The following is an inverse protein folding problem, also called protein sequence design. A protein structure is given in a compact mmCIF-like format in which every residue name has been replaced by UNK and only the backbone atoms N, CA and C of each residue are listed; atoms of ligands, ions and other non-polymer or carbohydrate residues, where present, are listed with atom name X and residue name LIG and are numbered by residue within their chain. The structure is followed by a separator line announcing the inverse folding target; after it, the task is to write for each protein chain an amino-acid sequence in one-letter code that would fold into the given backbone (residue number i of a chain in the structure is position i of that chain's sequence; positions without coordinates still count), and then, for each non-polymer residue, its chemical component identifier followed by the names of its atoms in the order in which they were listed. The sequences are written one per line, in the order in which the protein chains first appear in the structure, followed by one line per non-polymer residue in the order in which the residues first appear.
data_IF_166432960640
#
_entry.id   IF_166432960640
#
_cell.length_a   1.000
_cell.length_b   1.000
_cell.length_c   1.000
_cell.angle_alpha   90.00
_cell.angle_beta   90.00
_cell.angle_gamma   90.00
#
_symmetry.space_group_name_H-M   'P 1'
#
loop_
_entity.id
_entity.type
_entity.pdbx_description
1 polymer ?
#
# COMPACT_ATOMS: atom_id res chain seq x y z
N UNK A 1 41.85 23.53 34.09
CA UNK A 1 41.84 22.51 33.07
C UNK A 1 41.41 20.86 33.53
N UNK A 2 40.07 20.67 33.69
CA UNK A 2 39.18 20.05 33.75
C UNK A 2 37.76 20.18 34.15
N UNK A 3 37.22 20.56 32.87
CA UNK A 3 35.69 20.30 32.84
C UNK A 3 35.29 19.41 31.36
N UNK A 4 34.40 19.40 31.31
CA UNK A 4 33.85 18.44 30.26
C UNK A 4 34.35 16.49 30.09
N UNK A 5 34.08 16.31 30.98
CA UNK A 5 32.98 14.54 30.68
C UNK A 5 31.86 14.13 31.90
N UNK A 6 31.22 14.94 31.08
CA UNK A 6 30.09 14.69 31.92
C UNK A 6 28.88 15.08 30.99
N UNK A 7 27.97 13.77 31.11
CA UNK A 7 26.68 13.61 29.87
C UNK A 7 27.15 13.17 28.51
N UNK A 8 27.01 11.68 28.41
CA UNK A 8 25.97 11.22 27.21
C UNK A 8 25.68 9.47 27.86
N UNK A 9 25.01 9.19 28.44
CA UNK A 9 24.67 8.44 29.02
C UNK A 9 22.85 8.60 28.99
N UNK A 10 22.26 8.04 28.55
CA UNK A 10 20.79 8.98 27.92
C UNK A 10 20.21 8.31 26.74
N UNK A 11 19.08 7.54 26.30
CA UNK A 11 18.38 6.79 25.41
C UNK A 11 19.53 6.67 24.39
N UNK A 12 19.20 5.17 24.37
CA UNK A 12 19.46 4.18 23.21
C UNK A 12 17.88 4.08 23.21
N UNK A 13 17.48 4.89 22.01
CA UNK A 13 16.10 4.51 21.07
C UNK A 13 16.55 3.42 20.58
N UNK A 14 15.21 2.34 20.84
CA UNK A 14 15.45 1.20 20.58
C UNK A 14 15.21 1.63 19.42
N UNK A 15 15.97 0.12 18.28
CA UNK A 15 16.31 -0.14 17.04
C UNK A 15 15.22 0.49 16.25
N UNK A 16 14.86 1.35 15.36
CA UNK A 16 13.99 1.85 14.38
C UNK A 16 14.96 1.90 12.96
N UNK A 17 14.61 1.01 11.83
CA UNK A 17 15.04 1.02 10.78
C UNK A 17 14.64 1.57 9.69
N UNK A 18 14.13 3.51 10.39
CA UNK A 18 14.30 4.68 9.73
C UNK A 18 15.69 5.18 10.21
N UNK A 19 15.65 6.32 9.04
CA UNK A 19 17.30 7.15 9.41
C UNK A 19 16.76 8.34 10.42
N UNK A 20 15.44 8.74 10.58
CA UNK A 20 14.55 9.63 11.14
C UNK A 20 13.11 9.48 11.50
N UNK A 21 12.73 9.62 12.68
CA UNK A 21 11.41 9.03 13.16
C UNK A 21 10.51 10.54 12.32
N UNK A 22 8.66 10.28 11.99
CA UNK A 22 8.54 10.83 11.64
C UNK A 22 7.80 12.20 12.69
N UNK A 23 7.42 11.37 13.82
CA UNK A 23 7.05 11.78 15.45
C UNK A 23 7.86 13.22 15.65
N UNK A 24 9.16 13.28 14.86
CA UNK A 24 10.27 14.53 15.37
C UNK A 24 9.78 15.82 14.67
N UNK A 25 9.42 15.13 13.53
CA UNK A 25 8.91 16.43 12.28
C UNK A 25 8.24 17.51 12.75
N UNK A 26 8.81 18.91 12.67
CA UNK A 26 7.68 20.14 12.30
C UNK A 26 7.96 20.39 11.03
N UNK A 27 6.32 21.41 11.41
CA UNK A 27 5.85 21.95 9.70
C UNK A 27 6.60 23.45 10.08
N UNK A 28 7.54 24.12 9.13
CA UNK A 28 7.79 25.63 8.89
C UNK A 28 6.73 26.54 8.98
N UNK A 29 5.29 25.77 7.99
CA UNK A 29 3.79 26.57 8.38
C UNK A 29 3.04 25.32 8.41
N UNK A 30 2.29 25.57 9.41
CA UNK A 30 1.06 24.98 9.63
C UNK A 30 -0.21 25.83 9.19
N UNK A 31 -0.97 25.20 8.95
CA UNK A 31 -2.12 25.84 8.28
C UNK A 31 -3.05 26.11 9.91
N UNK A 32 -3.75 27.14 9.57
CA UNK A 32 -4.49 27.25 10.62
C UNK A 32 -5.72 26.21 10.93
N UNK A 33 -6.38 26.26 12.39
CA UNK A 33 -7.47 25.41 12.73
C UNK A 33 -8.72 26.01 12.17
N UNK A 34 -8.51 27.44 11.83
CA UNK A 34 -9.60 28.04 11.09
C UNK A 34 -10.39 27.21 10.24
N UNK A 35 -9.60 26.91 8.98
CA UNK A 35 -9.79 25.98 7.91
C UNK A 35 -10.52 24.62 7.99
N UNK A 36 -11.46 24.48 7.31
CA UNK A 36 -12.05 23.32 7.20
C UNK A 36 -10.74 22.08 7.02
N UNK A 37 -10.69 20.64 7.59
CA UNK A 37 -10.07 19.88 7.13
C UNK A 37 -8.18 20.48 7.50
N UNK A 38 -8.20 21.44 8.00
CA UNK A 38 -6.88 22.10 8.19
C UNK A 38 -5.87 20.55 8.71
N UNK A 39 -6.14 19.93 10.12
CA UNK A 39 -5.38 18.60 10.77
C UNK A 39 -4.85 17.37 9.48
N UNK A 40 -6.18 17.07 8.94
CA UNK A 40 -5.58 16.50 7.68
C UNK A 40 -4.94 16.58 6.57
N UNK A 41 -4.76 17.77 6.25
CA UNK A 41 -3.74 18.73 5.18
C UNK A 41 -2.52 18.68 5.89
N UNK A 42 -2.20 19.16 7.62
CA UNK A 42 -1.25 19.33 7.94
C UNK A 42 -0.64 18.06 8.38
N UNK A 43 -1.11 16.86 8.46
CA UNK A 43 -0.74 15.62 8.77
C UNK A 43 -0.17 15.38 7.38
N UNK A 44 -1.53 15.42 6.52
CA UNK A 44 -0.34 14.86 4.63
C UNK A 44 0.36 15.50 4.45
N UNK A 45 1.07 17.23 4.52
CA UNK A 45 2.07 17.74 4.58
C UNK A 45 3.21 17.22 5.21
N UNK A 46 3.02 17.23 6.41
CA UNK A 46 4.14 16.41 7.15
C UNK A 46 4.43 15.22 6.89
N UNK A 47 3.97 14.37 6.60
CA UNK A 47 3.66 12.97 5.64
C UNK A 47 4.56 13.02 4.31
N UNK A 48 4.65 14.20 3.59
CA UNK A 48 4.93 14.54 2.09
C UNK A 48 6.34 15.12 2.75
N UNK A 49 6.65 15.47 3.78
CA UNK A 49 8.03 16.09 4.14
C UNK A 49 8.62 14.76 4.52
N UNK A 50 8.26 13.97 5.12
CA UNK A 50 9.09 12.70 5.76
C UNK A 50 9.37 11.87 4.62
N UNK A 51 8.69 11.88 3.73
CA UNK A 51 8.58 11.17 2.62
C UNK A 51 9.42 11.67 1.49
N UNK A 52 9.55 12.95 1.06
CA UNK A 52 10.53 13.67 0.19
C UNK A 52 12.13 13.47 1.06
N UNK A 53 12.19 13.76 2.32
CA UNK A 53 13.73 13.54 3.02
C UNK A 53 13.98 12.16 2.79
N UNK A 54 13.07 11.32 2.98
CA UNK A 54 13.21 9.56 2.67
C UNK A 54 13.94 9.41 1.33
N UNK A 55 12.54 9.69 0.34
CA UNK A 55 13.40 9.45 -1.03
C UNK A 55 14.50 9.92 -1.46
N UNK A 56 15.32 11.50 -0.83
CA UNK A 56 16.60 11.92 -1.65
C UNK A 56 17.45 11.15 -0.53
N UNK A 57 17.43 10.12 0.78
CA UNK A 57 18.16 9.94 1.30
C UNK A 57 18.24 8.48 0.36
N UNK A 58 17.49 7.56 0.11
CA UNK A 58 17.31 6.36 -0.67
C UNK A 58 17.67 6.36 -2.18
N UNK A 59 17.12 7.46 -2.80
CA UNK A 59 17.31 6.94 -4.30
C UNK A 59 18.36 7.11 -4.89
N UNK A 60 19.00 6.04 -5.35
CA UNK A 60 20.31 5.92 -5.55
C UNK A 60 20.25 6.19 -7.62
N UNK A 61 21.40 5.94 -8.13
CA UNK A 61 21.51 6.56 -9.93
C UNK A 61 20.60 5.84 -10.63
N UNK A 62 19.98 4.69 -10.43
CA UNK A 62 19.65 3.27 -10.89
C UNK A 62 17.98 3.82 -10.73
N UNK A 63 17.66 4.83 -10.03
CA UNK A 63 16.02 5.41 -10.10
C UNK A 63 15.85 6.51 -11.25
N UNK A 64 17.17 7.11 -11.27
CA UNK A 64 17.08 8.04 -12.10
C UNK A 64 17.20 7.83 -13.56
N UNK A 65 18.13 7.06 -13.49
CA UNK A 65 18.42 6.48 -14.57
C UNK A 65 17.16 6.02 -15.01
N UNK A 66 16.24 5.05 -14.20
CA UNK A 66 15.01 4.17 -14.54
C UNK A 66 13.88 5.59 -15.22
N UNK A 67 13.59 6.72 -14.59
CA UNK A 67 13.06 7.71 -14.52
C UNK A 67 13.32 8.27 -15.81
N UNK A 68 14.53 8.13 -16.48
CA UNK A 68 15.30 8.58 -17.54
C UNK A 68 14.80 8.16 -18.62
N UNK A 69 14.83 6.60 -18.85
CA UNK A 69 13.69 5.90 -19.89
C UNK A 69 12.82 5.82 -20.17
N UNK A 70 11.82 5.83 -19.10
CA UNK A 70 10.24 6.26 -19.15
C UNK A 70 10.38 8.04 -19.33
N UNK A 71 11.33 9.01 -19.60
CA UNK A 71 10.63 9.87 -20.27
C UNK A 71 11.16 9.48 -21.42
N UNK A 72 12.39 8.98 -21.81
CA UNK A 72 12.65 9.09 -23.43
C UNK A 72 11.67 8.19 -24.10
N UNK A 73 10.89 7.00 -23.79
CA UNK A 73 9.80 5.99 -23.98
C UNK A 73 8.74 7.27 -24.51
N UNK A 74 8.43 7.94 -23.55
CA UNK A 74 7.04 9.06 -23.88
C UNK A 74 7.63 9.59 -25.04
N UNK A 75 8.46 10.64 -24.54
CA UNK A 75 8.82 11.60 -25.57
C UNK A 75 9.29 11.26 -27.06
N UNK A 76 9.64 9.94 -27.20
CA UNK A 76 9.60 9.02 -28.74
C UNK A 76 8.38 8.42 -29.29
N UNK A 77 7.79 7.78 -28.07
CA UNK A 77 6.25 7.77 -28.15
C UNK A 77 5.45 8.99 -28.84
N UNK A 78 5.29 9.98 -28.47
CA UNK A 78 4.49 10.85 -28.24
C UNK A 78 4.86 11.81 -29.25
N UNK A 79 5.86 12.07 -29.55
CA UNK A 79 6.33 13.01 -30.43
C UNK A 79 6.74 12.98 -31.79
N UNK A 80 6.18 12.78 -32.71
CA UNK A 80 6.89 12.22 -34.25
C UNK A 80 5.56 13.33 -35.07
N UNK A 81 6.47 13.56 -36.60
CA UNK A 81 6.31 14.55 -37.54
C UNK A 81 5.18 13.44 -38.55
N UNK A 82 4.98 12.26 -38.11
CA UNK A 82 3.15 11.75 -38.15
C UNK A 82 2.33 12.71 -37.09
N UNK A 83 2.51 12.10 -35.98
CA UNK A 83 1.30 12.69 -34.51
C UNK A 83 1.17 14.19 -35.18
N UNK A 84 1.98 14.98 -34.92
CA UNK A 84 2.08 16.41 -35.60
C UNK A 84 1.18 16.93 -36.40
N UNK A 85 1.00 16.02 -38.27
CA UNK A 85 0.75 16.39 -38.92
C UNK A 85 -0.85 15.44 -39.12
N UNK A 86 -0.81 14.76 -38.35
CA UNK A 86 -2.28 13.86 -38.11
C UNK A 86 -1.99 12.50 -38.88
N UNK A 87 -1.00 12.57 -39.92
CA UNK A 87 -0.90 11.32 -40.75
C UNK A 87 -2.06 10.51 -41.70
N UNK A 88 -1.73 9.94 -42.22
CA UNK A 88 -3.08 9.42 -43.42
C UNK A 88 -3.77 8.35 -42.81
N UNK A 89 -5.06 8.77 -42.98
CA UNK A 89 -5.97 8.23 -42.09
C UNK A 89 -6.87 7.16 -42.79
N UNK A 90 -6.69 6.94 -44.19
CA UNK A 90 -6.78 5.74 -45.09
C UNK A 90 -6.14 4.94 -45.07
N UNK A 91 -4.62 4.41 -44.43
CA UNK A 91 -4.14 3.49 -44.15
C UNK A 91 -3.83 3.17 -43.10
N UNK A 92 -4.34 2.05 -42.45
CA UNK A 92 -4.38 1.68 -40.94
C UNK A 92 -3.95 0.07 -40.75
N UNK A 93 -3.48 -0.29 -39.43
CA UNK A 93 -3.23 -2.14 -39.39
C UNK A 93 -1.61 -1.73 -39.43
N UNK A 94 -1.39 -3.14 -39.97
CA UNK A 94 -0.15 -3.50 -40.48
C UNK A 94 0.89 -2.24 -42.28
N UNK A 95 -0.59 -2.62 -42.92
CA UNK A 95 -0.34 -1.37 -43.74
C UNK A 95 0.14 0.09 -43.39
N UNK A 96 -0.64 0.33 -42.16
CA UNK A 96 -0.33 1.93 -41.84
C UNK A 96 1.08 1.90 -41.23
N UNK A 97 1.92 0.68 -40.28
CA UNK A 97 3.01 0.54 -39.91
C UNK A 97 4.11 0.44 -40.65
N UNK A 98 3.52 0.14 -42.01
CA UNK A 98 4.95 -0.02 -43.51
C UNK A 98 4.81 0.95 -43.73
N UNK A 99 3.58 1.97 -43.83
CA UNK A 99 3.54 3.04 -44.68
C UNK A 99 4.51 4.19 -44.23
N UNK A 100 4.16 4.16 -42.72
CA UNK A 100 5.27 4.90 -41.74
C UNK A 100 6.76 5.47 -42.63
N UNK A 101 7.27 6.82 -42.31
CA UNK A 101 8.95 7.10 -42.72
C UNK A 101 9.85 5.96 -41.55
N UNK A 102 10.74 5.48 -42.72
CA UNK A 102 11.80 5.13 -42.03
C UNK A 102 12.35 5.04 -40.28
N UNK A 103 12.88 6.96 -40.41
CA UNK A 103 12.56 7.58 -39.15
C UNK A 103 11.98 7.51 -38.11
N UNK A 104 10.58 7.17 -38.57
CA UNK A 104 9.94 7.37 -37.60
C UNK A 104 9.53 6.14 -37.44
N UNK A 105 9.19 4.99 -37.48
CA UNK A 105 9.02 4.02 -37.63
C UNK A 105 10.82 3.38 -36.22
N UNK A 106 11.90 3.64 -36.92
CA UNK A 106 12.76 3.77 -35.76
C UNK A 106 12.40 4.30 -34.65
N UNK A 107 11.96 5.47 -34.59
CA UNK A 107 11.58 6.00 -33.37
C UNK A 107 10.85 5.42 -32.38
N UNK A 108 9.26 4.95 -33.12
CA UNK A 108 8.27 3.84 -32.28
C UNK A 108 9.35 3.02 -31.44
N UNK A 109 9.88 2.29 -32.42
CA UNK A 109 10.62 1.09 -32.15
C UNK A 109 11.91 1.27 -30.77
N UNK A 110 12.64 2.49 -31.09
CA UNK A 110 13.22 2.71 -29.49
C UNK A 110 12.12 3.20 -28.57
N UNK A 111 11.19 3.59 -28.83
CA UNK A 111 9.72 4.05 -27.53
C UNK A 111 10.04 2.52 -26.95
N UNK A 112 9.44 1.70 -27.97
CA UNK A 112 8.93 0.77 -26.94
C UNK A 112 10.15 -0.50 -26.49
N UNK A 113 10.96 -0.21 -26.44
CA UNK A 113 12.40 -1.12 -26.25
C UNK A 113 12.75 -0.31 -24.55
N UNK A 114 12.74 1.30 -24.87
CA UNK A 114 12.56 2.52 -23.59
C UNK A 114 11.70 1.61 -22.64
N UNK A 115 10.53 1.52 -23.16
CA UNK A 115 9.46 0.76 -22.09
C UNK A 115 9.92 -0.36 -21.50
N UNK A 116 10.02 -1.10 -22.45
CA UNK A 116 10.20 -2.56 -21.98
C UNK A 116 11.65 -2.18 -20.80
N UNK A 117 12.54 -1.87 -21.08
CA UNK A 117 13.74 -1.44 -20.02
C UNK A 117 12.96 -0.48 -18.68
N UNK A 118 12.33 0.06 -19.13
CA UNK A 118 11.27 0.76 -17.55
C UNK A 118 10.90 -0.41 -16.92
N UNK A 119 10.29 -0.71 -17.61
CA UNK A 119 9.63 -1.86 -16.77
C UNK A 119 10.13 -2.78 -16.13
N UNK A 120 11.36 -3.36 -16.90
CA UNK A 120 12.10 -4.22 -16.18
C UNK A 120 12.94 -4.05 -15.37
N UNK A 121 13.50 -2.67 -15.14
CA UNK A 121 13.91 -1.75 -14.36
C UNK A 121 12.95 -1.86 -12.97
N UNK A 122 11.94 -1.34 -13.12
CA UNK A 122 10.85 -1.29 -11.83
C UNK A 122 10.59 -2.18 -11.75
N UNK A 123 10.44 -3.48 -12.21
CA UNK A 123 10.52 -5.05 -11.38
C UNK A 123 11.50 -4.79 -11.02
N UNK A 124 12.58 -4.83 -11.53
CA UNK A 124 14.14 -5.25 -10.25
C UNK A 124 14.11 -4.56 -9.68
N UNK A 125 14.13 -3.07 -9.19
CA UNK A 125 14.39 -2.13 -8.19
C UNK A 125 13.42 -2.20 -7.33
N UNK A 126 11.68 -3.09 -7.43
CA UNK A 126 10.75 -2.70 -6.15
C UNK A 126 10.69 -4.69 -6.45
N UNK A 127 11.29 -5.22 -5.83
CA UNK A 127 10.96 -6.74 -5.69
C UNK A 127 10.04 -6.89 -4.91
N UNK A 128 9.47 -6.22 -4.15
CA UNK A 128 7.96 -6.76 -2.77
C UNK A 128 6.86 -6.29 -3.72
N UNK A 129 7.20 -4.85 -5.00
CA UNK A 129 6.41 -5.08 -5.33
C UNK A 129 5.94 -5.00 -6.84
N UNK A 130 6.78 -6.05 -7.84
CA UNK A 130 6.88 -6.73 -8.69
C UNK A 130 6.12 -7.12 -9.90
N UNK A 131 4.71 -7.68 -8.66
CA UNK A 131 3.60 -7.55 -9.53
C UNK A 131 2.75 -6.58 -9.91
N UNK A 132 3.13 -6.16 -8.87
CA UNK A 132 2.07 -4.93 -8.68
C UNK A 132 2.63 -3.68 -9.82
N UNK A 133 3.88 -3.51 -9.90
CA UNK A 133 4.54 -2.60 -10.95
C UNK A 133 4.18 -2.98 -12.46
N UNK A 134 3.90 -4.25 -13.00
CA UNK A 134 3.43 -4.73 -14.20
C UNK A 134 2.19 -4.46 -14.11
N UNK A 135 1.12 -5.04 -12.59
CA UNK A 135 0.02 -4.33 -12.89
C UNK A 135 -0.56 -2.89 -13.82
N UNK A 136 -0.02 -2.30 -12.47
CA UNK A 136 0.36 -0.49 -12.85
C UNK A 136 0.45 0.16 -14.22
N UNK A 137 1.37 -0.67 -14.90
CA UNK A 137 1.85 -0.75 -16.20
C UNK A 137 0.52 -0.76 -17.00
N UNK A 138 0.00 -2.37 -16.95
CA UNK A 138 -1.36 -2.88 -17.74
C UNK A 138 -2.34 -2.04 -17.47
N UNK A 139 -2.68 -1.55 -16.20
CA UNK A 139 -3.61 -0.53 -15.89
C UNK A 139 -4.05 0.96 -16.35
N UNK A 140 -2.14 1.12 -16.61
CA UNK A 140 -1.86 2.58 -17.17
C UNK A 140 -2.39 2.44 -18.82
N UNK A 141 -2.04 1.53 -19.38
CA UNK A 141 -2.50 1.10 -21.24
C UNK A 141 -4.01 0.67 -20.82
N UNK A 142 -5.03 0.26 -19.79
CA UNK A 142 -6.29 0.27 -19.89
C UNK A 142 -6.87 1.57 -19.64
N UNK A 143 -6.11 2.56 -19.06
CA UNK A 143 -6.89 3.64 -19.00
C UNK A 143 -6.61 4.25 -20.56
N UNK A 144 -5.64 4.17 -21.19
CA UNK A 144 -5.41 5.03 -22.39
C UNK A 144 -6.30 4.00 -23.50
N UNK A 145 -6.64 2.90 -23.58
CA UNK A 145 -7.44 1.83 -24.19
C UNK A 145 -9.06 2.36 -23.89
N UNK A 146 -9.18 2.84 -22.59
CA UNK A 146 -10.59 3.12 -22.60
C UNK A 146 -10.93 4.25 -23.41
N UNK A 147 -9.64 5.22 -23.65
CA UNK A 147 -9.94 6.94 -24.09
C UNK A 147 -10.23 6.10 -25.69
N UNK A 148 -9.13 5.03 -26.04
CA UNK A 148 -9.45 4.72 -27.51
C UNK A 148 -11.03 4.51 -27.82
N UNK A 149 -11.93 4.00 -26.63
CA UNK A 149 -12.93 3.62 -27.26
C UNK A 149 -14.30 5.10 -26.94
N UNK A 150 -13.33 6.07 -26.19
CA UNK A 150 -14.31 6.89 -26.19
C UNK A 150 -14.52 7.57 -27.29
N UNK A 151 -13.10 7.73 -27.83
CA UNK A 151 -12.77 8.88 -29.28
C UNK A 151 -13.41 7.96 -30.69
N UNK A 152 -13.45 6.95 -30.89
CA UNK A 152 -13.63 6.32 -31.92
C UNK A 152 -14.74 6.60 -32.66
N UNK A 153 -15.89 6.88 -31.92
CA UNK A 153 -16.92 7.49 -32.43
C UNK A 153 -17.73 8.93 -32.39
N UNK A 154 -16.54 9.31 -30.96
CA UNK A 154 -16.76 10.98 -30.79
C UNK A 154 -15.21 11.66 -30.83
N UNK A 155 -14.49 12.38 -31.80
CA UNK A 155 -13.61 12.61 -31.43
C UNK A 155 -13.34 13.62 -30.85
N UNK A 156 -14.74 13.75 -30.05
CA UNK A 156 -14.76 15.59 -29.27
C UNK A 156 -14.87 15.48 -28.46
N UNK A 157 -14.57 13.96 -27.59
CA UNK A 157 -15.56 12.99 -26.47
C UNK A 157 -14.50 14.15 -25.10
N UNK A 158 -15.28 14.80 -24.35
CA UNK A 158 -16.45 14.22 -23.95
C UNK A 158 -17.70 15.30 -24.50
N UNK A 159 -17.46 16.32 -25.08
CA UNK A 159 -18.38 17.12 -25.87
C UNK A 159 -19.56 16.09 -26.74
N UNK A 160 -20.74 15.93 -26.92
CA UNK A 160 -21.51 15.41 -27.67
C UNK A 160 -21.66 13.99 -26.84
N UNK A 161 -22.02 14.01 -25.73
CA UNK A 161 -21.79 12.53 -25.22
C UNK A 161 -23.26 11.96 -25.45
N UNK A 162 -23.05 10.50 -26.42
CA UNK A 162 -24.11 9.88 -26.29
C UNK A 162 -23.54 8.39 -25.19
N UNK A 163 -24.49 7.78 -24.79
CA UNK A 163 -24.41 6.55 -23.48
C UNK A 163 -24.14 5.61 -24.17
N UNK A 164 -24.60 5.46 -25.10
CA UNK A 164 -24.51 3.67 -26.11
C UNK A 164 -22.98 3.79 -26.87
N UNK A 165 -22.72 4.78 -26.65
CA UNK A 165 -21.21 4.86 -27.42
C UNK A 165 -20.02 4.71 -26.59
N UNK A 166 -20.67 5.01 -24.86
CA UNK A 166 -19.59 5.23 -24.06
C UNK A 166 -19.38 3.50 -23.33
N UNK A 167 -19.99 2.49 -23.67
CA UNK A 167 -20.57 1.49 -22.78
C UNK A 167 -19.57 0.51 -22.99
N UNK A 168 -18.39 0.12 -23.91
CA UNK A 168 -17.32 -0.59 -23.76
C UNK A 168 -15.96 0.51 -22.98
N UNK A 169 -15.73 1.61 -23.07
CA UNK A 169 -15.02 2.54 -22.52
C UNK A 169 -15.12 2.36 -20.97
N UNK A 170 -16.07 2.90 -20.69
CA UNK A 170 -16.59 2.26 -19.45
C UNK A 170 -16.22 1.36 -18.62
N UNK A 171 -16.56 0.23 -19.17
CA UNK A 171 -16.88 -1.06 -18.72
C UNK A 171 -15.04 -1.09 -18.72
N UNK A 172 -14.45 -0.87 -19.34
CA UNK A 172 -12.72 -0.76 -19.04
C UNK A 172 -12.45 0.37 -18.03
N UNK A 173 -12.82 1.16 -17.98
CA UNK A 173 -12.59 1.96 -16.80
C UNK A 173 -13.19 1.47 -14.93
N UNK A 174 -14.16 1.12 -15.17
CA UNK A 174 -14.65 0.15 -14.06
C UNK A 174 -14.00 -0.98 -13.90
N UNK A 175 -13.65 -1.77 -14.70
CA UNK A 175 -12.60 -2.67 -13.95
C UNK A 175 -11.01 -2.23 -13.81
N UNK A 176 -10.59 -1.79 -14.56
CA UNK A 176 -9.20 -0.39 -14.26
C UNK A 176 -8.95 0.13 -12.91
N UNK A 177 -9.91 0.79 -12.78
CA UNK A 177 -10.66 1.29 -11.42
C UNK A 177 -10.81 0.49 -9.86
N UNK A 178 -11.28 -1.02 -9.95
CA UNK A 178 -11.29 -1.83 -9.55
C UNK A 178 -10.28 -2.49 -8.98
N UNK A 179 -9.27 -2.61 -10.00
CA UNK A 179 -8.02 -3.32 -10.11
C UNK A 179 -7.11 -2.57 -8.49
N UNK A 180 -7.22 -1.51 -9.53
CA UNK A 180 -6.62 0.15 -8.47
C UNK A 180 -7.10 0.27 -7.08
N UNK A 181 -8.25 0.13 -7.47
CA UNK A 181 -8.53 -0.15 -5.75
C UNK A 181 -8.85 -1.06 -5.08
N UNK A 182 -8.13 -2.42 -5.64
CA UNK A 182 -7.51 -3.51 -4.94
C UNK A 182 -6.08 -3.65 -4.35
N UNK A 183 -5.56 -2.79 -5.61
CA UNK A 183 -3.97 -2.36 -5.14
C UNK A 183 -3.88 -1.59 -3.82
N UNK A 184 -4.93 -0.68 -3.70
CA UNK A 184 -4.55 0.61 -2.70
C UNK A 184 -4.67 -0.13 -1.39
N UNK A 185 -5.84 -0.87 -1.51
CA UNK A 185 -5.88 -2.02 -0.29
C UNK A 185 -5.35 -2.69 0.34
N UNK A 186 -4.62 -3.49 -0.75
CA UNK A 186 -3.69 -4.54 -0.23
C UNK A 186 -2.56 -4.06 0.42
N UNK A 187 -2.31 -2.32 -0.11
CA UNK A 187 -0.77 -2.08 0.55
C UNK A 187 -1.27 -1.12 1.50
N UNK A 188 -2.79 -0.86 2.00
CA UNK A 188 -2.95 -0.17 3.51
C UNK A 188 -2.92 -1.83 4.10
N UNK A 189 -3.26 -2.81 3.78
CA UNK A 189 -3.96 -3.57 4.88
C UNK A 189 -2.08 -4.40 4.70
N UNK A 190 -1.73 -4.75 3.97
CA UNK A 190 -0.08 -4.92 4.05
C UNK A 190 0.72 -4.23 5.21
N UNK A 191 0.54 -2.81 5.35
CA UNK A 191 1.11 -1.87 6.12
C UNK A 191 0.57 -2.61 7.49
N UNK A 192 -0.81 -2.44 7.50
CA UNK A 192 -1.10 -2.56 8.75
C UNK A 192 -0.73 -3.79 9.34
N UNK A 193 -0.67 -4.80 8.97
CA UNK A 193 -0.36 -5.60 9.49
C UNK A 193 1.45 -5.88 9.95
N UNK A 194 2.26 -5.72 8.94
CA UNK A 194 3.80 -5.25 8.66
C UNK A 194 3.94 -5.00 10.28
N UNK A 195 2.91 -3.30 10.83
CA UNK A 195 3.12 -3.13 12.21
C UNK A 195 2.87 -3.83 13.34
N UNK A 196 1.74 -4.31 12.79
CA UNK A 196 0.92 -5.27 14.06
C UNK A 196 2.02 -6.94 14.01
N UNK A 197 2.82 -7.12 13.20
CA UNK A 197 3.57 -8.24 13.50
C UNK A 197 4.83 -7.62 13.83
N UNK A 198 5.52 -6.18 13.63
CA UNK A 198 7.40 -6.15 13.62
C UNK A 198 7.35 -5.11 14.54
N UNK A 199 6.45 -4.35 15.18
CA UNK A 199 6.17 -3.31 15.99
C UNK A 199 5.44 -3.14 17.03
N UNK A 200 4.73 -4.36 17.63
CA UNK A 200 4.13 -5.05 18.70
C UNK A 200 4.74 -4.29 20.17
N UNK A 201 4.19 -3.24 20.61
CA UNK A 201 4.75 -2.94 21.96
C UNK A 201 3.41 -2.89 22.89
N UNK A 202 4.01 -3.21 23.73
CA UNK A 202 3.20 -3.66 25.19
C UNK A 202 2.65 -1.72 25.68
N UNK A 203 3.47 -1.23 25.51
CA UNK A 203 3.33 0.39 25.47
C UNK A 203 2.22 0.70 24.30
N UNK A 204 0.99 1.11 24.51
CA UNK A 204 0.20 1.58 23.04
C UNK A 204 1.15 3.06 22.53
N UNK A 205 1.97 3.69 23.48
CA UNK A 205 2.31 5.11 22.58
C UNK A 205 3.32 5.12 22.06
N UNK A 206 4.01 3.58 22.32
CA UNK A 206 5.28 3.12 20.96
C UNK A 206 4.82 2.77 19.63
N UNK A 207 3.53 2.08 20.04
CA UNK A 207 2.70 1.09 18.97
C UNK A 207 2.15 2.67 18.34
N UNK A 208 1.53 3.38 19.07
CA UNK A 208 0.97 4.83 17.93
C UNK A 208 2.24 5.89 17.26
N UNK A 209 3.45 5.77 17.61
CA UNK A 209 4.44 6.19 17.35
C UNK A 209 5.08 5.44 15.93
N UNK A 210 4.91 3.78 16.06
CA UNK A 210 5.21 3.46 15.52
C UNK A 210 3.84 3.65 13.66
N UNK A 211 3.02 3.17 14.09
CA UNK A 211 1.90 3.68 13.19
C UNK A 211 1.83 4.56 12.73
N UNK A 212 2.25 5.82 12.91
CA UNK A 212 2.79 7.47 12.61
C UNK A 212 4.08 7.12 11.21
N UNK A 213 4.74 7.00 11.78
CA UNK A 213 5.71 6.71 10.95
C UNK A 213 5.71 5.44 10.06
N UNK A 214 4.43 4.35 9.97
CA UNK A 214 4.50 3.99 8.86
C UNK A 214 3.18 4.31 8.64
N UNK A 215 3.00 5.79 8.29
CA UNK A 215 1.38 6.27 7.41
C UNK A 215 1.43 6.26 6.30
N UNK A 216 0.16 5.97 6.02
CA UNK A 216 0.00 5.75 3.99
C UNK A 216 -0.68 6.86 3.86
N UNK A 217 -1.32 7.91 4.55
CA UNK A 217 -2.21 8.67 4.49
C UNK A 217 -1.81 9.55 2.73
N UNK A 218 -0.49 10.19 3.02
CA UNK A 218 0.40 11.09 2.33
C UNK A 218 0.52 10.29 0.73
N UNK A 219 0.57 8.62 0.85
CA UNK A 219 0.95 7.73 -0.27
C UNK A 219 0.05 7.69 -0.67
N UNK A 220 -1.34 7.38 -0.02
CA UNK A 220 -2.55 7.42 -0.63
C UNK A 220 -2.83 8.67 -1.10
N UNK A 221 -2.93 10.15 -1.28
CA UNK A 221 -2.94 11.66 -1.70
C UNK A 221 -1.89 11.11 -2.91
N UNK A 222 -1.19 10.55 -3.00
CA UNK A 222 0.22 10.33 -4.42
C UNK A 222 -0.60 9.46 -5.21
N UNK A 223 -0.81 8.33 -5.25
CA UNK A 223 -1.29 7.58 -5.51
C UNK A 223 -2.85 8.07 -5.80
N UNK A 224 -3.50 8.75 -6.17
CA UNK A 224 -4.35 9.46 -6.64
C UNK A 224 -4.45 10.48 -7.15
N UNK A 225 -3.13 11.02 -6.93
CA UNK A 225 -2.48 12.55 -7.94
C UNK A 225 -1.78 11.58 -8.96
N UNK A 226 -1.86 10.25 -9.17
CA UNK A 226 -0.80 9.27 -10.12
C UNK A 226 -1.98 9.45 -11.06
N UNK A 227 -3.43 8.30 -10.63
CA UNK A 227 -4.07 7.99 -10.99
C UNK A 227 -5.02 9.20 -12.10
N UNK A 228 -5.23 10.44 -11.22
CA UNK A 228 -5.53 11.59 -12.13
C UNK A 228 -4.48 12.17 -13.41
N UNK A 229 -3.16 12.18 -12.66
CA UNK A 229 -2.12 12.50 -14.22
C UNK A 229 -2.05 11.30 -15.42
N UNK A 230 -2.43 10.12 -14.83
CA UNK A 230 -2.45 8.76 -16.10
C UNK A 230 -3.72 9.31 -16.76
N UNK A 231 -5.15 9.36 -16.04
CA UNK A 231 -6.51 9.76 -16.60
C UNK A 231 -6.22 11.09 -17.62
N UNK A 232 -5.54 12.24 -17.26
CA UNK A 232 -5.77 13.34 -17.75
C UNK A 232 -4.72 13.13 -19.16
N UNK A 233 -3.40 12.70 -19.08
CA UNK A 233 -2.41 12.56 -19.78
C UNK A 233 -3.35 11.33 -21.42
N UNK A 234 -4.35 10.65 -20.60
CA UNK A 234 -4.47 9.39 -21.52
C UNK A 234 -5.45 10.28 -22.37
N UNK A 235 -6.22 10.99 -21.70
CA UNK A 235 -7.71 11.92 -22.54
C UNK A 235 -7.22 13.05 -23.41
N UNK A 236 -6.25 13.62 -23.02
CA UNK A 236 -5.22 14.72 -23.69
C UNK A 236 -4.71 13.93 -24.87
N UNK A 237 -3.88 12.82 -24.64
CA UNK A 237 -3.34 12.45 -26.00
C UNK A 237 -3.82 11.64 -26.78
N UNK A 238 -5.62 11.35 -26.58
CA UNK A 238 -6.01 10.47 -27.60
C UNK A 238 -6.88 11.71 -28.31
N UNK A 239 -7.48 12.64 -27.52
CA UNK A 239 -8.00 13.81 -28.18
C UNK A 239 -7.27 14.28 -29.32
N UNK A 240 -6.01 14.71 -29.17
CA UNK A 240 -4.72 15.32 -29.85
C UNK A 240 -5.09 14.22 -31.19
N UNK A 241 -4.75 13.07 -31.10
CA UNK A 241 -5.14 12.19 -32.43
C UNK A 241 -6.22 12.27 -33.01
N UNK A 242 -7.26 11.94 -32.15
CA UNK A 242 -8.66 12.29 -32.60
C UNK A 242 -9.04 13.43 -33.41
N UNK A 243 -8.65 14.43 -33.39
CA UNK A 243 -8.97 15.76 -33.55
C UNK A 243 -8.16 15.96 -35.10
N UNK A 244 -8.58 15.06 -35.72
CA UNK A 244 -7.93 15.16 -37.60
C UNK A 244 -7.88 16.65 -37.92
N UNK A 245 -6.49 16.48 -38.79
CA UNK A 245 -6.55 18.19 -39.60
C UNK A 245 -6.92 19.28 -38.57
N UNK A 246 -7.24 19.42 -37.69
CA UNK A 246 -6.87 20.74 -36.38
C UNK A 246 -5.65 20.60 -35.36
N UNK A 247 -4.56 20.86 -36.00
CA UNK A 247 -2.80 21.12 -35.36
C UNK A 247 -3.34 21.98 -33.94
N UNK A 248 -4.26 20.81 -32.74
CA UNK A 248 -4.32 21.81 -32.24
C UNK A 248 -2.95 20.58 -31.27
N UNK A 249 -2.27 21.46 -31.26
CA UNK A 249 -0.28 21.32 -30.50
C UNK A 249 -0.63 21.05 -28.57
N UNK A 250 -1.89 22.32 -28.38
CA UNK A 250 -2.63 22.04 -26.78
C UNK A 250 -2.82 20.95 -26.54
N UNK A 251 -3.28 19.99 -26.94
CA UNK A 251 -3.58 18.59 -26.19
C UNK A 251 -2.52 17.77 -26.31
N UNK A 252 -1.52 17.63 -27.50
CA UNK A 252 -0.46 17.15 -27.29
C UNK A 252 0.48 17.45 -26.34
N UNK A 253 0.53 18.96 -25.56
CA UNK A 253 0.75 19.69 -24.45
C UNK A 253 1.09 19.57 -23.23
N UNK A 254 -0.64 19.42 -23.14
CA UNK A 254 -1.40 18.58 -21.88
C UNK A 254 -0.80 17.40 -21.80
N UNK A 255 -0.97 16.38 -22.72
CA UNK A 255 -0.53 15.25 -22.55
C UNK A 255 1.20 14.77 -22.05
N UNK A 256 2.30 15.96 -22.86
CA UNK A 256 3.63 15.43 -22.36
C UNK A 256 3.45 16.04 -20.68
N UNK A 257 2.93 17.61 -20.28
CA UNK A 257 2.73 17.85 -18.67
C UNK A 257 2.08 17.12 -17.71
N UNK A 258 1.30 16.23 -17.98
CA UNK A 258 1.07 15.08 -17.28
C UNK A 258 1.42 14.00 -17.30
N UNK A 259 2.20 13.63 -18.49
CA UNK A 259 1.93 11.80 -18.70
C UNK A 259 3.84 11.94 -18.10
N UNK A 260 4.84 12.97 -18.37
CA UNK A 260 5.98 12.98 -17.51
C UNK A 260 6.32 12.97 -16.30
N UNK A 261 5.36 14.15 -15.54
CA UNK A 261 5.40 13.77 -14.11
C UNK A 261 4.40 12.35 -13.77
N UNK A 262 3.54 11.63 -14.39
CA UNK A 262 3.22 10.52 -14.07
C UNK A 262 4.30 9.72 -13.89
N UNK A 263 5.40 9.47 -14.40
CA UNK A 263 6.64 8.42 -14.21
C UNK A 263 7.40 8.60 -13.14
N UNK A 264 7.69 9.36 -12.94
CA UNK A 264 8.12 9.63 -11.79
C UNK A 264 7.32 9.82 -9.95
N UNK A 265 6.23 9.94 -10.49
CA UNK A 265 5.24 9.47 -9.65
C UNK A 265 4.74 8.19 -9.12
N UNK A 266 4.66 7.27 -10.39
CA UNK A 266 4.63 5.70 -10.12
C UNK A 266 5.72 5.22 -9.52
N UNK A 267 7.02 5.63 -10.11
CA UNK A 267 8.47 5.09 -9.32
C UNK A 267 8.16 5.25 -7.76
N UNK A 268 7.72 6.62 -7.19
CA UNK A 268 7.54 6.61 -5.90
C UNK A 268 6.34 6.05 -5.24
N UNK A 269 4.90 5.91 -5.97
CA UNK A 269 3.74 4.70 -5.43
C UNK A 269 4.60 3.42 -5.50
N UNK A 270 5.52 2.55 -5.93
CA UNK A 270 6.23 1.43 -5.67
C UNK A 270 7.58 1.30 -4.62
N UNK A 271 7.85 2.72 -4.81
CA UNK A 271 8.55 2.71 -3.82
C UNK A 271 8.33 3.21 -2.41
N UNK A 272 7.56 3.78 -2.27
CA UNK A 272 7.49 4.06 -0.47
C UNK A 272 6.89 2.69 -0.33
N UNK A 273 5.48 1.91 -0.58
CA UNK A 273 5.24 0.86 0.51
C UNK A 273 6.55 -0.33 0.47
N UNK A 274 7.25 -0.46 -0.74
CA UNK A 274 8.28 -1.43 -0.11
C UNK A 274 9.22 -0.74 0.76
N UNK A 275 10.00 -0.12 1.00
CA UNK A 275 10.50 0.91 1.85
C UNK A 275 10.27 0.68 3.57
N UNK A 276 8.53 0.87 3.63
CA UNK A 276 8.09 0.69 4.63
C UNK A 276 8.01 -0.51 5.09
N UNK A 277 7.59 -1.86 4.14
CA UNK A 277 7.56 -3.01 4.55
C UNK A 277 9.09 -3.60 4.51
N UNK A 278 10.09 -3.41 3.95
CA UNK A 278 11.38 -3.91 3.91
C UNK A 278 11.38 -5.08 3.07
N UNK A 279 12.19 -6.11 2.78
CA UNK A 279 13.15 -7.08 1.94
C UNK A 279 12.17 -7.94 1.58
N UNK A 280 11.38 -8.79 2.80
CA UNK A 280 10.88 -10.06 2.43
C UNK A 280 9.03 -10.14 2.64
N UNK A 281 8.73 -8.77 3.08
CA UNK A 281 7.01 -8.81 2.87
C UNK A 281 6.58 -8.95 1.45
N UNK A 282 5.18 -9.32 1.41
CA UNK A 282 4.43 -9.66 0.09
C UNK A 282 3.15 -8.81 0.36
N UNK A 283 2.97 -8.09 -0.53
CA UNK A 283 1.64 -7.33 -0.77
C UNK A 283 0.25 -7.79 -1.20
N UNK A 284 -0.04 -8.51 0.15
CA UNK A 284 -1.57 -9.00 -0.31
C UNK A 284 -3.03 -9.02 0.67
N UNK A 285 -3.72 -8.25 0.68
CA UNK A 285 -5.36 -8.28 1.44
C UNK A 285 -5.03 -9.72 2.15
N UNK A 286 -6.12 -8.87 3.68
CA UNK A 286 -5.85 -9.97 4.29
C UNK A 286 -6.81 -10.74 4.09
N UNK A 287 -7.96 -10.69 3.34
CA UNK A 287 -8.75 -12.20 2.75
C UNK A 287 -7.60 -12.96 2.18
N UNK A 288 -6.79 -12.60 1.72
CA UNK A 288 -5.74 -13.34 0.57
C UNK A 288 -4.88 -13.97 1.07
N UNK A 289 -4.04 -13.62 2.74
CA UNK A 289 -3.34 -14.54 3.11
C UNK A 289 -4.55 -15.35 4.34
N UNK A 290 -5.96 -14.68 4.57
CA UNK A 290 -6.30 -15.73 5.65
C UNK A 290 -6.94 -17.15 4.32
N UNK A 291 -7.31 -16.75 3.07
CA UNK A 291 -7.63 -17.26 1.98
C UNK A 291 -6.45 -18.80 1.90
N UNK A 292 -5.57 -17.99 2.11
CA UNK A 292 -4.03 -18.93 1.62
C UNK A 292 -3.82 -19.94 2.83
N UNK A 293 -4.05 -19.84 4.25
CA UNK A 293 -3.84 -19.60 5.27
C UNK A 293 -5.06 -21.27 5.40
N UNK A 294 -6.08 -21.23 5.13
CA UNK A 294 -7.17 -21.83 5.00
C UNK A 294 -6.93 -22.92 3.42
N UNK A 295 -6.21 -22.76 2.70
CA UNK A 295 -5.58 -23.78 1.69
C UNK A 295 -4.65 -24.65 1.84
N UNK A 296 -3.61 -23.92 3.00
CA UNK A 296 -2.82 -24.47 3.03
C UNK A 296 -3.09 -25.70 4.30
N UNK A 297 -4.41 -25.84 5.08
CA UNK A 297 -4.87 -26.52 5.55
C UNK A 297 -4.26 -26.36 7.18
N UNK A 298 -3.25 -25.48 6.96
CA UNK A 298 -2.78 -24.59 8.69
C UNK A 298 -4.73 -24.56 9.11
N UNK A 299 -5.16 -24.93 9.83
CA UNK A 299 -5.96 -24.12 11.20
C UNK A 299 -5.39 -23.64 11.70
N UNK A 300 -5.61 -22.48 11.72
CA UNK A 300 -4.88 -21.31 12.42
C UNK A 300 -4.78 -22.09 13.77
N UNK A 301 -3.60 -22.70 14.66
CA UNK A 301 -3.67 -23.13 15.71
C UNK A 301 -4.26 -21.47 16.48
N UNK A 302 -5.72 -21.38 17.07
CA UNK A 302 -5.76 -20.75 17.94
C UNK A 302 -4.58 -20.96 18.88
N UNK A 303 -3.53 -19.85 18.38
CA UNK A 303 -2.64 -19.77 19.87
C UNK A 303 -3.24 -20.48 21.16
N UNK A 304 -2.46 -21.50 21.21
CA UNK A 304 -3.06 -22.45 22.79
C UNK A 304 -1.72 -21.48 23.46
N UNK A 305 -2.53 -20.46 23.89
CA UNK A 305 -1.86 -19.59 24.71
C UNK A 305 -1.80 -20.44 26.35
N UNK A 306 -0.53 -20.95 25.99
CA UNK A 306 -0.91 -21.81 27.86
C UNK A 306 -1.14 -20.60 28.66
N UNK A 307 -2.14 -20.59 29.40
CA UNK A 307 -2.85 -19.44 30.86
C UNK A 307 -1.24 -19.09 31.24
N UNK A 308 -1.16 -18.57 31.81
CA UNK A 308 0.14 -18.25 32.83
C UNK A 308 -0.62 -16.96 33.27
N UNK A 309 0.32 -17.17 35.06
CA UNK A 309 0.27 -16.28 36.00
C UNK A 309 0.39 -14.67 35.44
N UNK A 310 -0.35 -13.85 35.69
CA UNK A 310 0.00 -12.33 35.37
C UNK A 310 0.92 -11.97 35.99
N UNK A 311 1.46 -11.73 37.32
CA UNK A 311 2.46 -11.47 38.27
C UNK A 311 3.98 -12.19 37.74
N UNK A 312 3.67 -13.18 37.56
CA UNK A 312 5.65 -13.86 37.30
C UNK A 312 5.50 -15.35 36.39
N UNK A 313 4.45 -15.26 35.30
CA UNK A 313 4.46 -15.70 34.14
C UNK A 313 4.43 -17.28 34.63
N UNK A 314 4.21 -18.10 35.65
CA UNK A 314 4.49 -19.70 35.73
C UNK A 314 2.91 -20.18 35.05
N UNK A 315 3.32 -21.44 34.82
CA UNK A 315 2.53 -22.01 33.17
C UNK A 315 1.18 -22.09 34.39
N UNK A 316 -0.30 -21.58 34.25
CA UNK A 316 -1.25 -22.28 34.65
C UNK A 316 -2.36 -23.57 34.19
N UNK A 317 -3.18 -24.29 35.08
CA UNK A 317 -3.74 -25.61 34.08
C UNK A 317 -5.31 -24.75 33.45
N UNK A 318 -5.42 -23.53 33.56
CA UNK A 318 -6.50 -23.36 32.91
C UNK A 318 -6.73 -23.04 31.49
N UNK A 319 -7.63 -23.50 30.58
CA UNK A 319 -7.97 -23.44 29.41
C UNK A 319 -9.07 -23.15 28.92
N UNK A 320 -9.30 -22.96 27.69
CA UNK A 320 -10.94 -22.86 26.74
C UNK A 320 -11.54 -23.98 26.41
N UNK A 321 -13.08 -24.25 26.53
CA UNK A 321 -13.57 -24.95 25.71
C UNK A 321 -13.67 -24.79 24.57
N UNK A 322 -14.42 -26.25 24.08
CA UNK A 322 -15.00 -25.58 22.91
C UNK A 322 -16.27 -24.94 22.52
N UNK A 323 -16.96 -24.17 23.72
CA UNK A 323 -17.57 -23.10 23.45
C UNK A 323 -17.32 -21.91 23.85
N UNK A 324 -15.71 -21.79 24.37
CA UNK A 324 -15.09 -20.20 24.90
C UNK A 324 -15.37 -19.82 25.78
N UNK A 325 -15.62 -20.60 26.67
CA UNK A 325 -15.67 -20.69 27.92
C UNK A 325 -14.25 -21.24 29.21
N UNK A 326 -13.62 -20.64 30.24
CA UNK A 326 -12.70 -20.82 30.66
C UNK A 326 -12.92 -22.42 32.19
N UNK A 327 -12.05 -23.11 32.13
CA UNK A 327 -12.26 -24.39 32.41
C UNK A 327 -10.98 -24.56 33.34
N UNK A 328 -10.96 -25.04 34.66
CA UNK A 328 -9.94 -25.42 35.26
C UNK A 328 -10.30 -26.71 36.17
N UNK A 329 -8.86 -27.39 36.24
CA UNK A 329 -9.14 -28.66 37.04
C UNK A 329 -9.83 -28.21 38.36
N UNK A 330 -10.94 -29.25 39.15
CA UNK A 330 -11.46 -28.94 40.33
C UNK A 330 -10.61 -28.69 41.36
N UNK A 331 -10.91 -28.52 42.13
CA UNK A 331 -10.06 -27.90 43.47
C UNK A 331 -10.65 -28.64 44.43
N UNK A 332 -11.89 -29.55 44.65
CA UNK A 332 -12.29 -30.43 45.02
C UNK A 332 -11.14 -31.42 45.91
N UNK A 333 -10.77 -31.60 46.94
CA UNK A 333 -10.23 -32.75 47.35
C UNK A 333 -10.08 -34.39 46.50
N UNK A 334 -9.23 -34.39 45.62
CA UNK A 334 -9.20 -35.77 45.47
C UNK A 334 -9.87 -35.78 43.86
N UNK A 335 -10.52 -34.40 43.21
CA UNK A 335 -11.31 -34.69 41.77
C UNK A 335 -10.51 -33.89 41.36
N UNK A 336 -10.03 -34.66 39.80
CA UNK A 336 -9.55 -34.43 38.29
C UNK A 336 -10.59 -33.44 37.31
N UNK A 337 -11.45 -33.39 37.39
CA UNK A 337 -12.40 -32.74 36.66
C UNK A 337 -12.37 -31.74 36.38
N UNK A 338 -12.87 -31.33 34.57
CA UNK A 338 -12.54 -30.26 34.18
C UNK A 338 -13.64 -29.06 34.48
N UNK A 339 -13.62 -27.87 34.97
CA UNK A 339 -15.09 -27.53 35.53
C UNK A 339 -14.64 -26.49 35.04
N UNK A 340 -16.12 -25.51 34.65
CA UNK A 340 -16.22 -24.07 34.21
C UNK A 340 -16.19 -23.12 35.52
N UNK A 341 -15.07 -22.16 35.11
CA UNK A 341 -14.89 -21.24 36.44
C UNK A 341 -16.61 -21.04 36.74
N UNK A 342 -16.50 -20.61 37.92
CA UNK A 342 -18.00 -19.53 38.60
C UNK A 342 -19.03 -20.93 38.43
N UNK A 343 -18.64 -22.38 37.95
CA UNK A 343 -19.57 -23.08 38.36
C UNK A 343 -19.43 -24.06 39.52
N UNK A 344 -20.51 -25.45 39.80
CA UNK A 344 -20.44 -26.37 40.34
C UNK A 344 -19.75 -27.25 39.59
N UNK A 345 -18.74 -28.16 40.33
CA UNK A 345 -18.40 -29.44 39.96
C UNK A 345 -19.07 -30.46 39.49
N UNK A 346 -19.31 -31.11 38.70
CA UNK A 346 -20.46 -32.07 38.13
C UNK A 346 -20.09 -33.39 38.97
N UNK A 347 -18.64 -33.52 39.27
CA UNK A 347 -18.07 -34.77 39.71
C UNK A 347 -18.62 -34.63 41.01
N UNK A 348 -17.94 -33.72 41.84
CA UNK A 348 -17.85 -33.44 43.39
C UNK A 348 -18.26 -32.37 44.15
N UNK A 349 -19.35 -32.01 43.37
CA UNK A 349 -20.06 -31.01 43.91
C UNK A 349 -19.66 -29.41 44.69
N UNK A 350 -18.65 -29.48 44.48
CA UNK A 350 -17.93 -28.50 44.87
C UNK A 350 -17.79 -26.95 43.84
N UNK A 351 -18.42 -26.25 44.61
CA UNK A 351 -18.00 -24.99 43.75
C UNK A 351 -16.59 -24.37 43.35
N UNK A 352 -16.95 -24.16 42.02
CA UNK A 352 -15.13 -23.41 41.52
C UNK A 352 -15.70 -21.55 41.86
N UNK A 353 -14.30 -21.25 42.57
CA UNK A 353 -14.29 -19.71 42.42
C UNK A 353 -14.22 -19.12 41.23
N UNK A 354 -14.35 -17.74 40.99
CA UNK A 354 -14.24 -17.40 40.16
C UNK A 354 -12.67 -16.60 39.85
N UNK A 355 -11.69 -16.76 41.12
CA UNK A 355 -10.33 -16.19 41.59
C UNK A 355 -9.76 -17.45 41.41
N UNK A 356 -8.85 -17.94 40.88
CA UNK A 356 -7.90 -18.81 41.24
C UNK A 356 -6.31 -18.17 41.63
N UNK A 357 -5.61 -19.52 42.50
CA UNK A 357 -4.78 -19.22 43.34
C UNK A 357 -3.32 -19.69 42.17
N UNK A 358 -2.15 -18.94 42.17
CA UNK A 358 -0.85 -19.21 41.69
C UNK A 358 0.03 -20.28 42.75
N UNK A 359 0.11 -21.66 42.33
CA UNK A 359 1.25 -22.35 43.23
C UNK A 359 2.32 -21.88 43.58
N UNK A 360 3.13 -20.76 42.69
CA UNK A 360 4.08 -20.38 42.03
C UNK A 360 4.38 -19.35 43.21
N UNK A 361 3.87 -18.21 42.95
CA UNK A 361 4.18 -16.99 43.58
C UNK A 361 2.47 -16.59 44.80
N UNK A 362 2.03 -17.46 44.93
CA UNK A 362 0.46 -17.43 45.81
C UNK A 362 -0.53 -16.26 45.60
N UNK A 363 -0.11 -15.78 44.36
CA UNK A 363 -0.83 -14.51 43.90
C UNK A 363 -2.28 -15.49 43.67
N UNK A 364 -3.70 -14.58 43.79
CA UNK A 364 -5.02 -14.57 43.86
C UNK A 364 -5.75 -13.82 42.85
N UNK A 365 -5.38 -14.20 41.94
CA UNK A 365 -6.30 -13.37 40.75
C UNK A 365 -7.67 -13.84 39.89
N UNK A 366 -8.24 -12.85 39.43
CA UNK A 366 -9.46 -13.51 38.56
C UNK A 366 -9.24 -14.04 37.43
N UNK A 367 -9.86 -15.50 36.90
CA UNK A 367 -9.39 -16.48 36.18
C UNK A 367 -9.35 -15.81 35.08
N UNK A 368 -9.84 -14.92 34.40
CA UNK A 368 -9.44 -13.91 33.36
C UNK A 368 -8.02 -13.30 33.31
N UNK A 369 -7.53 -12.96 34.16
CA UNK A 369 -6.18 -12.82 33.79
C UNK A 369 -5.02 -13.40 34.26
N UNK A 370 -5.27 -14.72 33.97
CA UNK A 370 -4.53 -15.74 33.52
C UNK A 370 -4.75 -16.24 32.05
N UNK A 371 -5.50 -15.28 31.50
CA UNK A 371 -5.38 -15.53 29.70
C UNK A 371 -5.07 -14.34 29.32
N UNK A 372 -4.10 -14.08 28.25
CA UNK A 372 -3.10 -13.23 27.58
C UNK A 372 -4.54 -12.30 26.88
N UNK A 373 -4.76 -11.42 26.92
CA UNK A 373 -5.74 -10.22 26.75
C UNK A 373 -5.87 -10.23 25.31
N UNK A 374 -6.97 -10.96 24.55
CA UNK A 374 -7.04 -11.28 23.33
C UNK A 374 -7.85 -10.44 22.53
N UNK A 375 -8.19 -8.77 23.70
CA UNK A 375 -9.27 -8.12 23.01
C UNK A 375 -8.27 -6.70 23.37
N UNK A 376 -7.12 -6.78 23.79
CA UNK A 376 -5.86 -5.86 23.58
C UNK A 376 -5.87 -5.58 21.67
N UNK A 377 -6.26 -4.55 21.33
CA UNK A 377 -6.65 -4.40 19.92
C UNK A 377 -4.90 -4.19 19.31
#
# INVERSE_FOLDING_TARGET
MADDVAEKVGSSAANSDLPFRMSEMKLIKEIPAHIPLADTMNTVQKEWLFQWKLLRNDWTRSHYTTILFGFLALIFGSVSSELINGGDAKVSGLDGVLAINGFQFFQVMVSLICWGWFAYQAWMLFPVMRIHAISLLVMWNGLVGAQIFFHQKNPTFPVGLNLSDMMQGTLVVLVVFFFLFFFWKAVVETRDLHVEINHLHEDVRVMEEALADHSLRGWSAVFATWVMLVVISSWAGLHHVASYGESNIGFLVVHLLTGLPAIPVLMFVLWYPQRMLGNQAQVRTRAAVDASLEMSGVVPAMRKTSAACPECGASSPLSLNSTGELEHPCIGPGCSALVVVGNSCYACTTPMPSRIDCPSCGVNAPALDYMPDQEAW
#
